data_IF_257925176936
#
_entry.id   IF_257925176936
#
_cell.length_a   1.000
_cell.length_b   1.000
_cell.length_c   1.000
_cell.angle_alpha   90.00
_cell.angle_beta   90.00
_cell.angle_gamma   90.00
#
_symmetry.space_group_name_H-M   'P 1'
#
loop_
_entity.id
_entity.type
_entity.pdbx_description
1 polymer ?
#
# COMPACT_ATOMS: atom_id res chain seq x y z
N UNK A 1 -2.97 -10.24 0.12
CA UNK A 1 -3.86 -8.82 0.52
C UNK A 1 -4.50 -8.96 1.59
N UNK A 2 -6.02 -9.56 1.53
CA UNK A 2 -6.65 -9.59 2.13
C UNK A 2 -6.46 -10.37 3.63
N UNK A 3 -5.83 -11.50 3.56
CA UNK A 3 -5.39 -12.58 4.70
C UNK A 3 -4.45 -11.56 5.29
N UNK A 4 -3.18 -10.75 4.63
CA UNK A 4 -2.11 -10.72 5.27
C UNK A 4 -2.66 -9.66 6.09
N UNK A 5 -3.76 -8.44 5.69
CA UNK A 5 -4.17 -7.59 6.14
C UNK A 5 -4.96 -7.82 7.35
N UNK A 6 -5.89 -9.03 7.37
CA UNK A 6 -6.61 -9.94 8.45
C UNK A 6 -6.05 -9.67 10.17
N UNK A 7 -4.74 -10.69 9.38
CA UNK A 7 -3.22 -11.25 10.52
C UNK A 7 -2.82 -9.83 11.31
N UNK A 8 -2.40 -8.99 10.41
CA UNK A 8 -1.81 -7.47 11.01
C UNK A 8 -2.78 -6.89 12.10
N UNK A 9 -4.18 -6.98 11.72
CA UNK A 9 -5.45 -6.38 12.48
C UNK A 9 -5.49 -7.14 13.78
N UNK A 10 -5.34 -8.80 13.74
CA UNK A 10 -6.00 -9.47 14.70
C UNK A 10 -4.02 -9.96 15.10
N UNK A 11 -3.64 -9.46 15.13
CA UNK A 11 -1.93 -9.74 16.11
C UNK A 11 -2.25 -8.53 17.35
N UNK A 12 -3.00 -7.89 17.70
CA UNK A 12 -3.29 -7.33 18.74
C UNK A 12 -4.46 -7.35 19.67
N UNK A 13 -5.23 -8.25 18.88
CA UNK A 13 -6.60 -8.82 19.39
C UNK A 13 -5.94 -10.09 20.60
N UNK A 14 -6.62 -10.15 21.97
CA UNK A 14 -6.24 -10.61 23.18
C UNK A 14 -6.81 -12.39 22.82
N UNK A 15 -7.71 -12.58 22.03
CA UNK A 15 -7.96 -13.71 22.01
C UNK A 15 -8.01 -14.47 20.84
N UNK A 16 -7.77 -14.01 19.19
CA UNK A 16 -7.13 -14.35 18.14
C UNK A 16 -6.14 -13.90 17.54
N UNK A 17 -5.13 -13.39 18.30
CA UNK A 17 -3.45 -13.47 17.92
C UNK A 17 -2.80 -14.80 18.09
N UNK A 18 -2.64 -15.17 17.01
CA UNK A 18 -1.55 -16.38 16.71
C UNK A 18 -0.32 -15.74 17.67
N UNK A 19 0.10 -14.70 18.09
CA UNK A 19 1.47 -14.19 19.01
C UNK A 19 0.48 -14.16 20.32
N UNK A 20 -0.51 -14.28 21.04
CA UNK A 20 -0.69 -14.31 22.25
C UNK A 20 -0.08 -13.74 23.00
N UNK A 21 1.17 -14.95 23.00
CA UNK A 21 2.03 -14.63 24.44
C UNK A 21 2.88 -13.54 24.11
N UNK A 22 3.28 -13.33 23.05
CA UNK A 22 4.52 -12.64 22.95
C UNK A 22 4.45 -11.17 23.36
N UNK A 23 5.50 -10.68 23.42
CA UNK A 23 5.42 -8.96 24.21
C UNK A 23 5.09 -7.79 23.02
N UNK A 24 4.49 -6.98 23.78
CA UNK A 24 3.75 -5.92 22.52
C UNK A 24 5.03 -5.10 21.87
N UNK A 25 6.07 -5.52 22.01
CA UNK A 25 6.96 -4.60 20.98
C UNK A 25 7.49 -5.84 19.95
N UNK A 26 7.18 -7.08 20.04
CA UNK A 26 7.43 -8.01 19.30
C UNK A 26 6.41 -7.77 17.98
N UNK A 27 4.95 -7.34 18.65
CA UNK A 27 3.51 -7.84 18.16
C UNK A 27 3.62 -6.31 17.26
N UNK A 28 3.96 -5.23 17.79
CA UNK A 28 4.27 -4.06 16.84
C UNK A 28 5.09 -4.64 15.73
N UNK A 29 6.37 -4.80 15.81
CA UNK A 29 7.67 -5.35 14.64
C UNK A 29 6.68 -6.36 13.77
N UNK A 30 6.06 -7.21 13.97
CA UNK A 30 5.34 -8.10 13.09
C UNK A 30 4.28 -7.56 12.48
N UNK A 31 3.45 -6.79 13.36
CA UNK A 31 2.38 -5.98 12.66
C UNK A 31 3.36 -4.96 11.20
N UNK A 32 3.88 -4.39 11.61
CA UNK A 32 4.77 -3.63 10.56
C UNK A 32 5.02 -4.19 9.52
N UNK A 33 6.20 -5.17 9.56
CA UNK A 33 6.02 -6.24 8.50
C UNK A 33 5.10 -6.61 8.15
N UNK A 34 4.12 -7.21 8.60
CA UNK A 34 2.73 -8.22 7.68
C UNK A 34 1.98 -6.58 7.35
N UNK A 35 1.81 -5.39 7.58
CA UNK A 35 1.54 -4.53 6.97
C UNK A 35 2.10 -3.72 5.46
N UNK A 36 3.64 -3.97 5.37
CA UNK A 36 4.71 -4.02 4.56
C UNK A 36 4.32 -5.38 3.17
N UNK A 37 4.38 -6.03 3.85
CA UNK A 37 3.82 -6.95 2.81
C UNK A 37 3.03 -7.34 2.36
N UNK A 38 1.59 -6.83 2.82
CA UNK A 38 0.52 -6.63 2.56
C UNK A 38 0.49 -5.70 1.48
N UNK A 39 1.04 -4.35 1.57
CA UNK A 39 1.15 -3.38 0.87
C UNK A 39 1.95 -4.14 -0.39
N UNK A 40 3.07 -4.67 -0.51
CA UNK A 40 3.59 -4.91 -1.39
C UNK A 40 2.79 -5.77 -2.63
N UNK A 41 2.12 -6.60 -2.02
CA UNK A 41 1.38 -7.52 -2.61
C UNK A 41 0.18 -6.48 -3.29
N UNK A 42 -0.58 -5.79 -2.61
CA UNK A 42 -1.38 -4.93 -3.34
C UNK A 42 -0.90 -3.90 -4.66
N UNK A 43 0.22 -3.47 -4.57
CA UNK A 43 1.44 -2.77 -5.32
C UNK A 43 1.41 -3.51 -6.48
N UNK A 44 2.15 -4.94 -6.39
CA UNK A 44 2.72 -6.04 -7.30
C UNK A 44 0.85 -6.43 -7.91
N UNK A 45 -0.22 -6.20 -7.86
CA UNK A 45 -0.96 -6.58 -7.73
C UNK A 45 -2.06 -5.67 -8.64
N UNK A 46 -1.87 -4.40 -8.64
CA UNK A 46 -1.76 -3.37 -9.16
C UNK A 46 -1.38 -3.31 -10.61
N UNK A 47 -0.27 -3.23 -10.31
CA UNK A 47 0.94 -3.14 -11.22
C UNK A 47 0.50 -4.40 -12.71
N UNK A 48 0.65 -5.91 -11.94
CA UNK A 48 -0.05 -6.94 -13.67
C UNK A 48 -1.01 -6.55 -13.69
N UNK A 49 -2.23 -5.45 -13.26
CA UNK A 49 -3.50 -5.60 -14.00
C UNK A 49 -3.70 -3.66 -14.87
N UNK A 50 -2.61 -3.00 -14.22
CA UNK A 50 -2.34 -2.31 -15.06
C UNK A 50 -1.55 -2.36 -16.36
N UNK A 51 -0.28 -3.53 -16.61
CA UNK A 51 0.49 -4.21 -17.01
C UNK A 51 -0.18 -4.53 -18.44
N UNK A 52 -1.57 -5.37 -18.01
CA UNK A 52 -2.40 -6.13 -18.37
C UNK A 52 -3.39 -5.47 -19.35
N UNK A 53 -3.82 -4.48 -19.11
CA UNK A 53 -4.87 -3.52 -19.81
C UNK A 53 -3.93 -2.50 -20.68
N UNK A 54 -2.24 -2.52 -20.68
CA UNK A 54 -1.66 -1.42 -21.33
C UNK A 54 -1.36 -2.34 -22.81
N UNK A 55 -0.83 -3.60 -22.19
CA UNK A 55 -1.09 -4.41 -23.62
C UNK A 55 -2.43 -4.73 -24.45
N UNK A 56 -3.25 -4.76 -23.79
CA UNK A 56 -4.88 -4.49 -24.19
C UNK A 56 -5.65 -3.62 -24.65
N UNK A 57 -4.69 -2.10 -24.49
CA UNK A 57 -5.47 -1.03 -24.93
C UNK A 57 -6.59 -0.67 -24.36
N UNK A 58 -6.50 -1.24 -22.94
CA UNK A 58 -7.98 -1.03 -22.52
C UNK A 58 -7.77 0.21 -21.48
N UNK A 59 -9.16 1.03 -21.26
CA UNK A 59 -8.75 2.31 -20.27
C UNK A 59 -8.38 1.71 -18.72
N UNK A 60 -8.09 2.32 -17.88
CA UNK A 60 -7.52 2.50 -16.79
C UNK A 60 -8.64 3.12 -15.58
N UNK A 61 -8.97 2.72 -14.03
CA UNK A 61 -9.60 3.08 -13.47
C UNK A 61 -10.77 3.49 -13.88
N UNK A 62 -11.59 3.35 -14.94
CA UNK A 62 -12.90 3.08 -14.88
C UNK A 62 -14.04 2.98 -14.23
N UNK A 63 -13.77 1.51 -13.69
CA UNK A 63 -14.76 1.00 -12.52
C UNK A 63 -14.62 1.39 -11.40
N UNK A 64 -15.86 1.89 -10.51
CA UNK A 64 -15.66 1.82 -8.90
C UNK A 64 -14.78 0.90 -8.79
N UNK A 65 -14.63 -0.41 -8.35
CA UNK A 65 -13.64 -1.10 -7.98
C UNK A 65 -12.35 -0.62 -8.40
N UNK A 66 -11.65 -0.71 -9.70
CA UNK A 66 -10.73 0.14 -10.35
C UNK A 66 -10.16 1.28 -9.30
N UNK A 67 -11.09 2.27 -9.27
CA UNK A 67 -11.05 3.65 -8.00
C UNK A 67 -10.86 3.37 -6.72
N UNK A 68 -11.86 2.63 -6.02
CA UNK A 68 -11.70 2.27 -4.58
C UNK A 68 -10.17 1.25 -4.22
N UNK A 69 -10.03 0.97 -5.14
CA UNK A 69 -8.55 -0.35 -5.04
C UNK A 69 -7.83 0.54 -5.01
N UNK A 70 -7.67 1.30 -5.75
CA UNK A 70 -6.26 2.89 -6.07
C UNK A 70 -6.58 3.79 -4.76
N UNK A 71 -7.59 4.04 -4.34
CA UNK A 71 -7.76 4.82 -2.75
C UNK A 71 -7.60 4.03 -1.78
N UNK A 72 -7.70 2.89 -1.66
CA UNK A 72 -6.88 1.91 -0.52
C UNK A 72 -5.22 2.03 -0.61
N UNK A 73 -4.68 1.56 -1.62
CA UNK A 73 -3.49 1.76 -2.19
C UNK A 73 -2.70 3.19 -1.15
N UNK A 74 -2.80 3.71 -1.92
CA UNK A 74 -2.87 5.20 -1.00
C UNK A 74 -3.01 5.45 0.19
N UNK A 75 -4.09 5.15 0.53
CA UNK A 75 -4.66 4.66 1.93
C UNK A 75 -3.29 4.29 2.79
N UNK A 76 -3.56 3.29 2.91
CA UNK A 76 -2.34 1.75 3.06
C UNK A 76 -1.04 2.35 3.19
N UNK A 77 -0.10 2.99 1.83
CA UNK A 77 0.65 3.75 1.63
C UNK A 77 1.18 4.57 2.73
N UNK A 78 0.29 5.69 3.01
CA UNK A 78 0.17 6.67 3.93
C UNK A 78 0.44 5.96 5.82
N UNK A 79 -1.01 5.40 5.89
CA UNK A 79 -0.88 4.33 7.15
C UNK A 79 0.46 3.68 7.46
N UNK A 80 1.45 3.34 6.76
CA UNK A 80 2.87 2.79 6.93
C UNK A 80 3.52 3.91 7.14
N UNK A 81 3.93 5.01 6.47
CA UNK A 81 4.63 6.27 6.94
C UNK A 81 4.12 6.63 8.38
N UNK A 82 3.03 6.60 8.83
CA UNK A 82 2.35 7.29 10.53
C UNK A 82 3.39 6.09 11.12
N UNK A 83 3.56 4.57 11.00
CA UNK A 83 3.79 3.51 11.54
C UNK A 83 5.31 3.95 11.60
N UNK A 84 6.52 4.51 10.28
CA UNK A 84 7.64 5.13 10.38
C UNK A 84 8.03 6.11 11.67
N UNK A 85 7.21 6.80 11.91
CA UNK A 85 6.92 7.84 12.99
C UNK A 85 7.07 7.25 14.53
N UNK A 86 7.14 6.21 14.23
CA UNK A 86 6.95 5.21 15.66
C UNK A 86 8.73 5.06 16.39
N UNK A 87 8.15 5.41 17.96
CA UNK A 87 10.07 5.38 18.72
C UNK A 87 10.78 4.32 18.12
N UNK A 88 10.52 3.16 17.60
CA UNK A 88 11.11 1.95 17.80
C UNK A 88 11.38 1.79 16.46
N UNK A 89 10.83 2.45 14.82
CA UNK A 89 11.67 2.81 13.86
C UNK A 89 12.43 4.05 13.93
N UNK A 90 11.98 5.19 14.33
CA UNK A 90 13.27 6.16 14.82
C UNK A 90 14.21 5.84 15.04
N UNK A 91 14.66 4.93 16.26
CA UNK A 91 15.58 4.33 16.31
C UNK A 91 16.18 3.28 16.06
N UNK A 92 15.73 2.59 15.30
CA UNK A 92 16.84 1.62 14.32
C UNK A 92 16.73 2.03 13.18
N UNK A 93 16.52 2.76 12.35
CA UNK A 93 16.60 3.35 11.28
C UNK A 93 17.04 5.03 11.47
N UNK A 94 18.21 5.02 11.38
CA UNK A 94 18.87 6.63 11.06
C UNK A 94 19.43 7.37 9.88
N UNK A 95 19.00 8.80 9.76
CA UNK A 95 19.55 9.47 9.14
C UNK A 95 18.59 8.91 7.28
N UNK A 96 19.97 8.85 6.79
CA UNK A 96 19.35 8.37 5.29
C UNK A 96 18.51 7.22 4.69
N UNK A 97 18.75 6.41 5.38
CA UNK A 97 17.59 5.09 5.10
C UNK A 97 15.95 5.54 5.67
N UNK A 98 15.72 6.93 6.29
CA UNK A 98 14.51 7.18 6.30
C UNK A 98 14.18 8.05 5.94
N UNK A 99 14.43 8.84 4.84
CA UNK A 99 14.62 9.84 3.61
C UNK A 99 14.08 8.82 2.29
N UNK A 100 15.04 8.06 2.13
CA UNK A 100 14.62 6.66 1.19
C UNK A 100 13.28 6.29 1.42
N UNK A 101 13.35 5.54 2.30
CA UNK A 101 12.06 4.70 3.37
C UNK A 101 10.29 5.98 2.66
N UNK A 102 10.82 7.17 3.15
CA UNK A 102 9.44 8.35 3.03
C UNK A 102 9.65 8.49 1.32
N UNK A 103 10.37 8.38 0.55
CA UNK A 103 10.58 8.43 -0.83
C UNK A 103 9.54 7.43 -1.70
N UNK A 104 9.52 6.47 -1.68
CA UNK A 104 8.81 5.30 -1.54
C UNK A 104 7.31 5.62 -1.96
N UNK A 105 6.64 5.71 -1.12
CA UNK A 105 5.43 6.19 -1.37
C UNK A 105 5.58 7.50 -2.05
N UNK A 106 5.85 8.38 -2.14
CA UNK A 106 5.81 9.48 -3.21
C UNK A 106 6.09 9.21 -4.55
N UNK A 107 7.00 8.03 -4.78
CA UNK A 107 7.27 6.91 -6.23
C UNK A 107 5.92 6.90 -6.74
N UNK A 108 4.94 6.13 -5.48
CA UNK A 108 3.99 4.99 -5.52
C UNK A 108 2.78 6.20 -6.17
N UNK A 109 2.62 7.08 -5.34
CA UNK A 109 1.67 8.51 -5.92
C UNK A 109 2.13 8.81 -7.16
N UNK A 110 3.08 9.27 -7.11
CA UNK A 110 3.65 9.72 -8.94
C UNK A 110 3.34 8.73 -9.73
N UNK A 111 3.60 7.26 -9.34
CA UNK A 111 2.87 6.28 -10.97
C UNK A 111 1.63 5.97 -10.90
N UNK A 112 0.73 6.29 -9.63
CA UNK A 112 -0.78 6.95 -9.57
C UNK A 112 -1.18 7.64 -10.21
N UNK A 113 -0.65 8.75 -9.79
CA UNK A 113 -1.13 10.09 -10.75
C UNK A 113 -0.93 10.09 -11.99
N UNK A 114 0.06 9.72 -12.42
CA UNK A 114 0.70 9.34 -13.95
C UNK A 114 -0.86 8.30 -14.56
N UNK A 115 -0.70 7.23 -13.99
CA UNK A 115 -2.17 6.52 -14.47
C UNK A 115 -3.59 6.89 -13.97
N UNK A 116 -3.77 7.94 -13.15
CA UNK A 116 -5.10 8.76 -12.92
C UNK A 116 -4.93 9.87 -14.33
N UNK A 117 -4.49 10.42 -14.51
CA UNK A 117 -4.11 11.65 -15.45
C UNK A 117 -4.71 11.00 -17.24
N UNK A 118 -3.83 9.61 -16.98
CA UNK A 118 -3.78 8.88 -18.86
C UNK A 118 -5.53 8.63 -18.46
N UNK A 119 -6.05 7.82 -17.56
CA UNK A 119 -7.53 7.36 -18.09
C UNK A 119 -8.26 8.69 -17.73
N UNK A 120 -8.45 9.87 -17.83
CA UNK A 120 -8.44 11.08 -18.06
C UNK A 120 -8.89 11.61 -19.04
N UNK A 121 -7.26 11.72 -19.67
CA UNK A 121 -7.27 11.88 -20.96
C UNK A 121 -8.42 11.16 -22.00
N UNK A 122 -8.02 9.52 -21.71
CA UNK A 122 -8.59 8.72 -22.43
C UNK A 122 -10.23 9.24 -22.64
N UNK A 123 -10.80 9.16 -21.07
CA UNK A 123 -12.07 9.34 -21.27
C UNK A 123 -12.71 10.67 -22.18
N UNK A 124 -11.72 11.87 -21.93
CA UNK A 124 -11.69 13.30 -22.51
C UNK A 124 -11.99 12.87 -23.91
N UNK A 125 -10.72 11.89 -24.90
CA UNK A 125 -10.85 11.52 -25.85
C UNK A 125 -11.81 11.01 -26.93
N UNK A 126 -12.89 9.88 -25.98
CA UNK A 126 -13.67 8.91 -26.04
C UNK A 126 -15.09 9.65 -26.04
N UNK A 127 -15.31 11.23 -25.83
CA UNK A 127 -16.15 11.63 -25.56
C UNK A 127 -16.22 12.88 -26.86
N UNK A 128 -15.55 12.71 -28.08
CA UNK A 128 -15.31 13.87 -28.96
C UNK A 128 -15.68 12.42 -30.20
#
# INVERSE_FOLDING_TARGET
>A
FSFLMTEALLIFSPETSLLRSFSRKVKVRVHWALQLLALLCALLGLGVITYNKHLNGKAHFVTWHGLTGLLTVLYAGGHLMLGMCSLWFTTLVTSVSWYLAMLCPLLTSLVIMNQVSNAYLYRKRSQH
#
